data_IF_921965492948
#
_entry.id   IF_921965492948
#
_cell.length_a   1.000
_cell.length_b   1.000
_cell.length_c   1.000
_cell.angle_alpha   90.00
_cell.angle_beta   90.00
_cell.angle_gamma   90.00
#
_symmetry.space_group_name_H-M   'P 1'
#
loop_
_entity.id
_entity.type
_entity.pdbx_description
1 polymer ?
#
# COMPACT_ATOMS: atom_id res chain seq x y z
N UNK A 1 20.89 14.17 -1.71
CA UNK A 1 19.36 14.29 -0.58
C UNK A 1 19.83 15.18 0.50
N UNK A 2 21.24 15.61 0.51
CA UNK A 2 21.43 16.50 1.81
C UNK A 2 20.94 17.67 1.89
N UNK A 3 20.99 18.52 0.19
CA UNK A 3 20.80 19.76 -0.40
C UNK A 3 19.44 20.15 0.03
N UNK A 4 18.50 19.31 -0.11
CA UNK A 4 16.51 19.50 -0.35
C UNK A 4 16.50 20.07 1.40
N UNK A 5 17.35 19.38 2.69
CA UNK A 5 17.04 19.44 3.79
C UNK A 5 17.57 20.93 4.32
N UNK A 6 18.36 21.57 3.60
CA UNK A 6 19.43 22.94 4.02
C UNK A 6 18.37 24.17 3.73
N UNK A 7 17.22 23.41 2.53
CA UNK A 7 16.59 25.18 1.81
C UNK A 7 15.20 25.16 2.33
N UNK A 8 14.64 23.87 2.89
CA UNK A 8 13.13 24.18 2.87
C UNK A 8 12.75 23.88 4.36
N UNK A 9 13.41 23.90 5.54
CA UNK A 9 13.21 23.51 6.74
C UNK A 9 12.36 22.35 7.05
N UNK A 10 13.24 21.71 8.10
CA UNK A 10 12.82 20.00 8.53
C UNK A 10 11.20 19.93 8.01
N UNK A 11 10.05 20.69 8.22
CA UNK A 11 8.55 20.42 8.58
C UNK A 11 8.33 20.74 7.02
N UNK A 12 8.82 21.44 6.24
CA UNK A 12 8.31 21.00 4.44
C UNK A 12 8.66 19.52 3.89
N UNK A 13 10.12 19.09 4.25
CA UNK A 13 10.42 18.16 4.01
C UNK A 13 9.93 16.70 4.69
N UNK A 14 9.46 17.09 6.17
CA UNK A 14 8.52 16.28 6.36
C UNK A 14 7.06 16.17 6.00
N UNK A 15 6.23 17.33 5.85
CA UNK A 15 5.28 17.34 4.87
C UNK A 15 4.94 16.73 3.29
N UNK A 16 6.04 17.01 2.99
CA UNK A 16 6.74 16.29 1.43
C UNK A 16 6.59 14.77 1.58
N UNK A 17 7.41 13.96 2.32
CA UNK A 17 7.43 12.94 2.60
C UNK A 17 5.85 12.01 3.18
N UNK A 18 5.32 12.77 4.21
CA UNK A 18 3.76 12.29 4.33
C UNK A 18 2.98 12.28 3.26
N UNK A 19 3.19 13.31 2.70
CA UNK A 19 1.73 13.60 1.47
C UNK A 19 2.37 11.93 0.20
N UNK A 20 3.24 11.61 0.12
CA UNK A 20 3.31 10.70 -0.27
C UNK A 20 2.85 9.52 -0.29
N UNK A 21 2.01 9.23 1.15
CA UNK A 21 1.78 7.89 1.56
C UNK A 21 0.19 8.39 1.50
N UNK A 22 -0.30 7.45 1.69
CA UNK A 22 -2.24 7.10 1.71
C UNK A 22 -2.30 7.49 3.10
N UNK A 23 -2.52 8.81 3.93
CA UNK A 23 -2.79 8.93 4.88
C UNK A 23 -3.72 9.97 4.99
N UNK A 24 -4.60 9.79 6.52
CA UNK A 24 -5.69 11.29 6.45
C UNK A 24 -7.06 10.64 7.03
N UNK A 25 -8.10 11.50 7.30
CA UNK A 25 -9.30 11.09 6.99
C UNK A 25 -9.57 9.83 6.26
N UNK A 26 -10.50 8.55 6.39
CA UNK A 26 -11.22 7.85 5.91
C UNK A 26 -11.56 8.03 4.19
N UNK A 27 -11.98 9.28 3.89
CA UNK A 27 -12.35 9.66 2.68
C UNK A 27 -11.33 10.44 1.94
N UNK A 28 -10.31 10.58 2.66
CA UNK A 28 -8.71 11.07 1.96
C UNK A 28 -8.20 9.94 1.35
N UNK A 29 -8.13 8.77 2.41
CA UNK A 29 -7.69 7.70 2.18
C UNK A 29 -8.48 6.86 0.65
N UNK A 30 -9.53 7.02 0.63
CA UNK A 30 -10.45 6.47 -0.50
C UNK A 30 -9.70 7.35 -1.50
N UNK A 31 -10.04 8.44 -1.59
CA UNK A 31 -9.93 8.95 -2.81
C UNK A 31 -8.14 8.84 -3.47
N UNK A 32 -7.41 9.27 -2.22
CA UNK A 32 -6.04 9.13 -3.10
C UNK A 32 -5.62 7.31 -3.06
N UNK A 33 -5.98 6.37 -2.91
CA UNK A 33 -6.12 5.04 -3.78
C UNK A 33 -7.19 5.11 -4.70
N UNK A 34 -8.16 5.82 -5.25
CA UNK A 34 -8.76 5.90 -6.08
C UNK A 34 -7.67 6.59 -7.13
N UNK A 35 -7.04 7.24 -6.98
CA UNK A 35 -5.71 7.90 -7.96
C UNK A 35 -4.65 7.55 -8.39
N UNK A 36 -4.40 6.74 -7.38
CA UNK A 36 -3.48 5.52 -7.07
C UNK A 36 -4.10 4.82 -8.91
N UNK A 37 -4.70 4.32 -7.95
CA UNK A 37 -5.92 3.14 -9.12
C UNK A 37 -5.43 3.54 -10.60
N UNK A 38 -6.00 4.57 -10.62
CA UNK A 38 -6.30 5.56 -12.26
C UNK A 38 -5.10 5.44 -12.98
N UNK A 39 -3.61 5.82 -12.01
CA UNK A 39 -2.51 6.12 -13.10
C UNK A 39 -1.92 4.82 -12.91
N UNK A 40 -1.94 3.47 -12.19
CA UNK A 40 -1.38 2.34 -12.47
C UNK A 40 -1.94 1.24 -12.72
N UNK A 41 -3.93 1.44 -12.31
CA UNK A 41 -4.47 0.13 -12.81
C UNK A 41 -4.06 -1.29 -11.85
N UNK A 42 -4.04 -0.65 -10.27
CA UNK A 42 -3.93 -1.62 -9.65
C UNK A 42 -5.37 -2.33 -8.97
N UNK A 43 -5.14 -3.71 -8.84
CA UNK A 43 -6.16 -4.78 -8.42
C UNK A 43 -6.49 -5.06 -7.04
N UNK A 44 -5.00 -4.64 -6.88
CA UNK A 44 -4.86 -4.94 -5.17
C UNK A 44 -4.01 -3.73 -4.41
N UNK A 45 -4.85 -3.58 -2.63
CA UNK A 45 -4.07 -2.29 -2.29
C UNK A 45 -3.39 -3.46 -0.83
N UNK A 46 -2.10 -3.01 -0.35
CA UNK A 46 -1.27 -3.17 1.00
C UNK A 46 -1.18 -2.25 1.50
N UNK A 47 -2.17 -2.21 2.71
CA UNK A 47 -2.19 -1.20 3.66
C UNK A 47 -1.13 -1.55 5.00
N UNK A 48 -0.34 -0.70 5.21
CA UNK A 48 0.37 -0.95 6.61
C UNK A 48 -0.34 0.08 7.43
N UNK A 49 -0.68 -0.61 8.67
CA UNK A 49 -1.03 0.40 9.73
C UNK A 49 0.01 0.50 11.07
N UNK A 50 0.93 -0.09 11.03
CA UNK A 50 2.18 0.26 11.86
C UNK A 50 3.49 0.53 11.19
N UNK A 51 3.67 1.64 12.09
CA UNK A 51 5.18 2.15 11.49
C UNK A 51 5.57 3.10 12.42
N UNK A 52 7.08 3.15 12.50
CA UNK A 52 7.93 3.61 13.35
C UNK A 52 7.88 3.73 14.77
N UNK A 53 7.32 2.32 15.28
CA UNK A 53 7.30 2.08 16.46
C UNK A 53 5.88 2.73 17.62
N UNK A 54 4.55 2.86 16.43
CA UNK A 54 3.83 2.88 16.95
C UNK A 54 3.09 1.77 17.39
N UNK A 55 1.85 2.37 19.09
CA UNK A 55 1.82 1.68 19.72
C UNK A 55 0.40 0.56 19.02
N UNK A 56 0.92 -0.83 19.73
CA UNK A 56 0.05 -1.62 18.60
C UNK A 56 -2.01 -1.37 18.70
N UNK A 57 -2.25 -0.69 20.19
CA UNK A 57 -3.56 -0.61 19.96
C UNK A 57 -3.92 1.13 18.75
N UNK A 58 -3.25 1.71 19.00
CA UNK A 58 -3.50 2.34 17.62
C UNK A 58 -2.88 1.84 15.98
N UNK A 59 -2.22 0.95 16.00
CA UNK A 59 -2.13 0.60 14.70
C UNK A 59 -3.60 -0.01 14.66
N UNK A 60 -3.72 -0.84 15.91
CA UNK A 60 -5.22 -1.52 15.46
C UNK A 60 -6.85 -0.88 15.17
N UNK A 61 -6.32 0.05 15.98
CA UNK A 61 -7.60 1.42 15.86
C UNK A 61 -7.67 1.77 14.36
N UNK A 62 -6.41 1.77 13.31
CA UNK A 62 -6.33 2.31 12.40
C UNK A 62 -6.74 1.04 11.51
N UNK A 63 -6.59 -0.09 11.68
CA UNK A 63 -6.83 -1.38 11.05
C UNK A 63 -8.33 -1.17 10.87
N UNK A 64 -8.81 -1.39 12.01
CA UNK A 64 -10.37 -1.28 12.18
C UNK A 64 -10.93 -0.16 11.47
N UNK A 65 -10.54 1.01 11.79
CA UNK A 65 -11.60 1.74 10.89
C UNK A 65 -11.47 2.02 9.64
N UNK A 66 -10.00 1.65 8.79
CA UNK A 66 -9.71 1.38 7.39
C UNK A 66 -10.65 0.20 7.45
N UNK A 67 -10.64 -0.81 8.15
CA UNK A 67 -11.99 -1.89 7.15
C UNK A 67 -13.36 -1.60 7.81
N UNK A 68 -13.36 -0.67 8.32
CA UNK A 68 -15.10 -0.31 8.58
C UNK A 68 -15.55 0.55 7.41
N UNK A 69 -14.68 1.84 7.20
CA UNK A 69 -15.20 3.02 6.40
C UNK A 69 -14.61 3.04 5.32
N UNK A 70 -13.24 2.55 5.00
CA UNK A 70 -12.65 2.63 3.28
C UNK A 70 -13.30 1.47 2.48
N UNK A 71 -12.60 0.18 2.69
CA UNK A 71 -12.65 -1.12 2.43
C UNK A 71 -14.04 -1.53 1.72
N UNK A 72 -15.06 -1.41 2.31
CA UNK A 72 -16.37 -1.40 1.59
C UNK A 72 -16.68 -0.44 0.18
N UNK A 73 -16.07 0.33 0.17
CA UNK A 73 -16.52 1.12 -0.77
C UNK A 73 -15.36 0.83 -1.81
N UNK A 74 -14.13 0.53 -1.54
CA UNK A 74 -13.17 0.30 -2.59
C UNK A 74 -13.60 -1.34 -2.95
N UNK A 75 -14.33 -2.32 -2.78
CA UNK A 75 -14.51 -3.88 -3.00
C UNK A 75 -16.15 -3.51 -4.07
N UNK A 76 -16.83 -2.50 -3.91
CA UNK A 76 -17.12 -2.35 -5.30
C UNK A 76 -17.14 -2.02 -6.49
N UNK A 77 -15.74 -1.46 -6.33
CA UNK A 77 -15.11 -0.90 -7.49
C UNK A 77 -15.16 -2.33 -8.99
N UNK A 78 -15.19 -3.34 -8.22
CA UNK A 78 -14.67 -4.49 -9.23
C UNK A 78 -13.25 -4.81 -9.50
N UNK A 79 -12.82 -6.07 -9.89
CA UNK A 79 -11.54 -6.07 -10.43
C UNK A 79 -11.60 -5.39 -11.53
N UNK A 80 -10.62 -4.60 -11.90
CA UNK A 80 -9.87 -4.19 -13.07
C UNK A 80 -9.82 -5.86 -14.30
N UNK A 81 -10.35 -6.09 -15.28
CA UNK A 81 -9.55 -7.24 -16.16
C UNK A 81 -8.38 -6.99 -16.20
N UNK A 82 -7.78 -8.37 -15.69
CA UNK A 82 -6.48 -8.53 -15.38
C UNK A 82 -5.95 -8.65 -17.46
N UNK A 83 -4.86 -8.04 -17.62
CA UNK A 83 -4.14 -7.92 -18.31
C UNK A 83 -3.76 -9.80 -18.65
N UNK A 84 -4.12 -10.29 -19.77
CA UNK A 84 -4.33 -11.35 -20.01
C UNK A 84 -2.39 -12.17 -19.95
N UNK A 85 -1.46 -11.49 -20.16
CA UNK A 85 -0.03 -11.85 -19.71
C UNK A 85 0.30 -11.94 -18.36
N UNK A 86 -0.47 -11.55 -17.29
CA UNK A 86 -0.27 -11.85 -15.69
C UNK A 86 -0.60 -13.26 -15.49
N UNK A 87 -1.50 -13.75 -16.17
CA UNK A 87 -1.69 -15.36 -15.71
C UNK A 87 -0.43 -16.13 -16.42
N UNK A 88 0.23 -15.88 -17.72
CA UNK A 88 0.86 -16.80 -17.78
C UNK A 88 2.12 -16.88 -16.95
N UNK A 89 2.64 -15.74 -16.22
CA UNK A 89 3.90 -15.29 -15.18
C UNK A 89 3.15 -16.72 -13.99
N UNK A 90 1.56 -16.44 -13.62
CA UNK A 90 1.67 -17.00 -12.49
C UNK A 90 1.41 -18.24 -12.75
N UNK A 91 1.40 -18.92 -13.54
CA UNK A 91 1.69 -19.95 -13.73
C UNK A 91 2.73 -20.75 -14.45
N UNK A 92 4.27 -20.31 -14.59
CA UNK A 92 5.20 -20.24 -14.92
C UNK A 92 5.63 -20.32 -12.96
N UNK A 93 5.42 -19.65 -12.43
CA UNK A 93 5.64 -19.88 -10.52
C UNK A 93 5.07 -20.89 -10.00
N UNK A 94 3.76 -21.40 -10.35
CA UNK A 94 2.98 -22.62 -9.96
C UNK A 94 3.94 -23.93 -9.85
N UNK A 95 4.28 -23.85 -11.32
CA UNK A 95 5.59 -25.51 -12.00
C UNK A 95 6.66 -25.26 -11.29
N UNK A 96 7.16 -24.29 -10.39
CA UNK A 96 8.15 -24.62 -9.59
C UNK A 96 7.74 -25.08 -8.40
N UNK A 97 8.10 -26.29 -7.61
CA UNK A 97 8.13 -26.72 -6.58
C UNK A 97 9.72 -25.96 -6.07
N UNK A 98 9.32 -24.61 -5.06
CA UNK A 98 10.32 -24.25 -4.61
C UNK A 98 10.88 -25.32 -3.81
N UNK A 99 11.70 -26.30 -4.31
CA UNK A 99 12.77 -26.70 -4.06
C UNK A 99 13.39 -26.08 -2.13
N UNK A 100 13.00 -25.67 -1.15
CA UNK A 100 13.47 -25.29 -0.14
C UNK A 100 14.76 -26.37 0.48
N UNK A 101 15.59 -26.50 -0.49
CA UNK A 101 16.96 -27.17 0.10
C UNK A 101 17.58 -26.56 1.26
N UNK A 102 17.38 -26.65 2.36
CA UNK A 102 18.27 -27.35 3.66
C UNK A 102 19.51 -25.87 3.70
N UNK A 103 18.80 -24.76 4.31
CA UNK A 103 20.07 -23.92 4.19
C UNK A 103 21.05 -24.24 5.91
N UNK A 104 21.84 -25.61 5.99
CA UNK A 104 22.68 -25.87 6.20
C UNK A 104 22.95 -25.55 7.71
N UNK A 105 23.39 -26.55 8.12
CA UNK A 105 24.17 -27.01 9.86
C UNK A 105 24.90 -25.73 10.57
#
# INVERSE_FOLDING_TARGET
MAEKIATHGTDKVTDFFMNLQVWGAPEQCYEKILDIRDRVGNDAFVGVFSYAGMPYDEAERNMRLFAREVMPALQTLGREARPAGYAAVAARQAGKELDVGLLGT
#
